data_IF_872807961586
#
_entry.id   IF_872807961586
#
_cell.length_a   1.000
_cell.length_b   1.000
_cell.length_c   1.000
_cell.angle_alpha   90.00
_cell.angle_beta   90.00
_cell.angle_gamma   90.00
#
_symmetry.space_group_name_H-M   'P 1'
#
loop_
_entity.id
_entity.type
_entity.pdbx_description
1 polymer ?
#
# COMPACT_ATOMS: atom_id res chain seq x y z
N UNK A 1 18.46 20.60 -25.19
CA UNK A 1 17.39 20.86 -23.86
C UNK A 1 16.76 20.00 -23.95
N UNK A 2 15.79 19.13 -25.19
CA UNK A 2 14.97 18.04 -24.52
C UNK A 2 15.68 16.64 -23.34
N UNK A 3 17.05 16.47 -23.77
CA UNK A 3 18.06 15.67 -22.71
C UNK A 3 17.71 16.07 -20.97
N UNK A 4 18.37 17.30 -21.10
CA UNK A 4 18.31 18.20 -19.72
C UNK A 4 16.47 18.26 -19.01
N UNK A 5 15.90 18.36 -19.81
CA UNK A 5 14.38 18.74 -19.29
C UNK A 5 14.08 16.72 -18.76
N UNK A 6 14.02 15.53 -19.54
CA UNK A 6 14.06 14.38 -19.27
C UNK A 6 14.57 13.73 -17.91
N UNK A 7 15.98 13.98 -17.55
CA UNK A 7 16.72 14.28 -16.57
C UNK A 7 16.07 14.72 -15.41
N UNK A 8 15.48 15.90 -15.68
CA UNK A 8 15.11 16.80 -14.68
C UNK A 8 13.91 15.86 -14.23
N UNK A 9 12.93 15.73 -15.06
CA UNK A 9 11.77 14.57 -14.60
C UNK A 9 12.13 13.71 -14.10
N UNK A 10 13.26 12.66 -14.57
CA UNK A 10 13.60 11.70 -14.16
C UNK A 10 13.70 11.63 -13.05
N UNK A 11 14.51 12.61 -12.14
CA UNK A 11 15.44 13.16 -10.84
C UNK A 11 14.03 12.97 -9.55
N UNK A 12 12.91 13.55 -10.16
CA UNK A 12 11.83 14.19 -9.71
C UNK A 12 10.76 12.83 -9.44
N UNK A 13 10.72 11.95 -10.52
CA UNK A 13 10.30 10.81 -10.39
C UNK A 13 10.69 9.35 -9.24
N UNK A 14 12.52 10.34 -9.06
CA UNK A 14 13.16 9.32 -8.75
C UNK A 14 13.20 9.42 -7.02
N UNK A 15 12.89 11.04 -6.72
CA UNK A 15 12.42 11.46 -5.53
C UNK A 15 11.31 11.00 -5.02
N UNK A 16 10.26 11.45 -5.90
CA UNK A 16 8.71 10.45 -5.49
C UNK A 16 8.65 9.33 -4.78
N UNK A 17 9.48 8.35 -5.65
CA UNK A 17 9.51 6.58 -5.89
C UNK A 17 9.78 6.61 -4.38
N UNK A 18 11.64 6.90 -4.05
CA UNK A 18 12.27 7.09 -2.93
C UNK A 18 11.31 7.13 -1.72
N UNK A 19 10.32 8.59 -1.73
CA UNK A 19 9.78 8.72 -0.47
C UNK A 19 8.48 8.19 -0.33
N UNK A 20 7.71 7.35 -1.67
CA UNK A 20 6.80 6.49 -1.30
C UNK A 20 7.19 5.17 -0.93
N UNK A 21 8.33 4.94 -1.39
CA UNK A 21 8.89 3.19 -0.82
C UNK A 21 8.98 3.34 0.65
N UNK A 22 10.06 4.47 1.30
CA UNK A 22 10.15 3.94 2.71
C UNK A 22 8.79 4.62 3.54
N UNK A 23 7.65 5.32 2.76
CA UNK A 23 6.81 6.08 3.65
C UNK A 23 5.30 4.67 3.84
N UNK A 24 5.29 3.94 2.36
CA UNK A 24 4.86 2.60 2.51
C UNK A 24 5.22 1.63 3.30
N UNK A 25 6.67 1.45 3.18
CA UNK A 25 7.25 0.49 4.16
C UNK A 25 6.90 0.59 5.89
N UNK A 26 7.51 2.41 6.30
CA UNK A 26 7.03 2.37 7.40
C UNK A 26 5.20 2.28 7.65
N UNK A 27 3.99 2.36 6.71
CA UNK A 27 3.12 2.48 7.18
C UNK A 27 2.86 0.61 7.21
N UNK A 28 3.32 0.05 6.79
CA UNK A 28 3.04 -1.60 6.57
C UNK A 28 3.64 -2.15 8.27
N UNK A 29 4.78 -1.54 8.56
CA UNK A 29 4.98 -1.87 10.12
C UNK A 29 4.45 -1.40 11.06
N UNK A 30 3.71 -0.08 11.40
CA UNK A 30 3.32 0.38 12.06
C UNK A 30 1.78 -0.21 11.58
N UNK A 31 0.83 -0.07 10.69
CA UNK A 31 -0.02 -0.79 10.59
C UNK A 31 -0.85 -1.88 11.47
N UNK A 32 -0.18 -2.92 11.72
CA UNK A 32 -0.31 -3.90 12.20
C UNK A 32 -0.87 -4.13 13.54
N UNK A 33 -0.19 -3.07 13.97
CA UNK A 33 0.06 -2.50 15.64
C UNK A 33 -1.40 -1.62 15.74
N UNK A 34 -1.73 -0.63 15.01
CA UNK A 34 -3.12 -0.06 15.02
C UNK A 34 -4.49 -0.75 14.86
N UNK A 35 -4.34 -1.69 13.70
CA UNK A 35 -5.32 -2.69 13.14
C UNK A 35 -5.69 -3.89 13.33
N UNK A 36 -4.32 -4.42 13.70
CA UNK A 36 -4.68 -6.15 14.84
C UNK A 36 -5.76 -6.15 16.11
N UNK A 37 -5.09 -5.02 17.02
CA UNK A 37 -6.01 -4.92 17.88
C UNK A 37 -7.97 -4.57 17.86
N UNK A 38 -7.87 -3.98 16.68
CA UNK A 38 -9.29 -3.50 16.62
C UNK A 38 -10.28 -4.52 15.85
N UNK A 39 -9.31 -5.05 15.06
CA UNK A 39 -9.80 -6.50 14.14
C UNK A 39 -10.04 -7.49 15.53
N UNK A 40 -8.80 -7.73 15.86
CA UNK A 40 -9.11 -8.91 17.51
C UNK A 40 -10.36 -8.70 18.02
N UNK A 41 -10.46 -7.10 18.15
CA UNK A 41 -11.67 -6.81 19.49
C UNK A 41 -13.07 -7.51 18.34
N UNK A 42 -13.13 -6.91 17.66
CA UNK A 42 -14.55 -6.88 16.62
C UNK A 42 -14.71 -8.30 16.37
N UNK A 43 -13.68 -9.73 15.78
CA UNK A 43 -13.36 -10.98 15.96
C UNK A 43 -14.37 -11.66 17.36
N UNK A 44 -13.78 -11.37 18.39
CA UNK A 44 -13.86 -11.76 19.43
C UNK A 44 -15.20 -11.32 19.72
N UNK A 45 -15.44 -9.92 19.77
CA UNK A 45 -16.87 -9.63 20.34
C UNK A 45 -18.21 -10.01 19.15
N UNK A 46 -17.71 -10.52 18.13
CA UNK A 46 -18.87 -11.44 17.06
C UNK A 46 -18.94 -12.77 16.88
N UNK A 47 -17.93 -13.28 18.02
CA UNK A 47 -17.99 -14.98 18.65
C UNK A 47 -18.41 -14.97 19.95
N UNK A 48 -18.38 -13.95 21.16
CA UNK A 48 -18.53 -14.20 22.40
C UNK A 48 -20.25 -13.44 22.26
N UNK A 49 -20.53 -12.95 21.34
CA UNK A 49 -22.19 -12.06 21.71
C UNK A 49 -22.84 -12.60 20.06
N UNK A 50 -23.08 -13.17 19.55
CA UNK A 50 -23.13 -13.61 18.12
C UNK A 50 -24.88 -12.83 17.56
N UNK A 51 -25.62 -12.79 18.75
CA UNK A 51 -27.17 -12.09 18.92
C UNK A 51 -27.34 -10.52 19.54
N UNK A 52 -26.11 -9.91 19.89
CA UNK A 52 -26.40 -8.79 20.39
C UNK A 52 -26.11 -7.29 19.09
N UNK A 53 -27.04 -6.84 19.28
CA UNK A 53 -26.41 -5.67 18.38
C UNK A 53 -25.18 -4.99 18.82
N UNK A 54 -23.89 -4.54 17.66
CA UNK A 54 -22.75 -4.03 18.41
C UNK A 54 -23.27 -2.61 19.16
N UNK A 55 -22.03 -2.42 19.74
CA UNK A 55 -22.39 -0.99 20.78
C UNK A 55 -21.97 -0.08 20.04
N UNK A 56 -22.23 1.20 20.11
CA UNK A 56 -21.62 2.44 19.42
C UNK A 56 -20.44 2.95 19.10
N UNK A 57 -19.87 2.54 20.12
CA UNK A 57 -18.07 2.30 20.16
C UNK A 57 -18.04 1.04 19.41
N UNK A 58 -18.36 0.21 19.06
CA UNK A 58 -17.69 -0.74 18.10
C UNK A 58 -18.23 -0.31 16.48
N UNK A 59 -19.08 0.00 16.31
CA UNK A 59 -19.52 0.85 15.32
C UNK A 59 -18.88 1.92 15.09
N UNK A 60 -18.33 2.91 15.68
CA UNK A 60 -17.13 3.90 15.54
C UNK A 60 -15.54 3.14 15.01
N UNK A 61 -15.30 2.33 16.00
CA UNK A 61 -13.93 1.44 15.74
C UNK A 61 -14.19 1.11 14.51
N UNK A 62 -14.93 0.44 13.69
CA UNK A 62 -15.81 -0.19 12.30
C UNK A 62 -15.29 1.20 11.68
N UNK A 63 -15.86 1.80 11.54
CA UNK A 63 -16.30 2.98 10.79
C UNK A 63 -14.73 3.59 10.72
N UNK A 64 -13.92 3.86 11.38
CA UNK A 64 -12.98 4.39 11.53
C UNK A 64 -11.48 3.30 10.63
N UNK A 65 -11.72 2.32 11.52
CA UNK A 65 -11.08 1.28 10.55
C UNK A 65 -11.16 1.19 8.72
N UNK A 66 -12.64 0.88 8.68
CA UNK A 66 -12.72 0.76 7.03
C UNK A 66 -12.21 2.36 6.29
N UNK A 67 -12.36 3.78 7.22
CA UNK A 67 -11.78 5.08 6.25
C UNK A 67 -10.24 4.88 6.09
N UNK A 68 -9.54 4.11 7.24
CA UNK A 68 -8.18 3.77 6.65
C UNK A 68 -7.69 2.82 5.97
N UNK A 69 -8.45 1.65 5.48
CA UNK A 69 -8.60 0.76 4.62
C UNK A 69 -8.33 1.82 3.52
N UNK A 70 -9.35 2.89 3.34
CA UNK A 70 -9.87 3.48 1.91
C UNK A 70 -8.94 4.40 1.21
N UNK A 71 -8.20 4.99 3.01
CA UNK A 71 -6.54 5.82 2.55
C UNK A 71 -5.71 5.20 1.93
N UNK A 72 -5.48 3.52 2.85
CA UNK A 72 -4.53 3.08 2.48
C UNK A 72 -4.71 2.15 1.07
N UNK A 73 -5.34 1.75 0.37
CA UNK A 73 -6.02 1.53 -0.59
C UNK A 73 -5.77 2.39 -1.75
N UNK A 74 -5.96 4.06 -1.62
CA UNK A 74 -5.74 5.13 -2.40
C UNK A 74 -4.12 5.42 -2.18
N UNK A 75 -3.60 5.20 -1.54
CA UNK A 75 -1.95 5.86 -1.57
C UNK A 75 -1.19 4.28 -1.53
N UNK A 76 -1.57 3.24 -2.31
CA UNK A 76 -1.19 1.70 -3.06
C UNK A 76 -1.38 2.07 -4.45
N UNK A 77 -2.32 2.56 -4.76
CA UNK A 77 -2.49 3.15 -6.14
C UNK A 77 -1.74 3.99 -6.92
N UNK A 78 -1.64 5.55 -5.92
CA UNK A 78 -0.86 6.34 -6.28
C UNK A 78 0.43 5.91 -6.31
N UNK A 79 1.26 4.67 -5.40
CA UNK A 79 2.32 4.24 -5.78
C UNK A 79 2.48 3.47 -6.96
N UNK A 80 2.21 2.75 -7.16
CA UNK A 80 1.60 1.85 -8.86
C UNK A 80 1.46 2.67 -9.58
N UNK A 81 1.09 4.52 -9.57
CA UNK A 81 1.19 4.98 -10.77
C UNK A 81 2.43 5.52 -10.85
N UNK A 82 3.03 6.12 -9.55
CA UNK A 82 4.57 6.60 -9.85
C UNK A 82 5.66 5.32 -10.22
N UNK A 83 5.46 3.99 -9.97
CA UNK A 83 6.33 3.09 -10.29
C UNK A 83 6.02 2.95 -11.35
N UNK A 84 5.17 2.76 -12.43
CA UNK A 84 4.94 2.99 -13.71
C UNK A 84 5.43 3.92 -14.45
N UNK A 85 5.36 5.13 -13.95
CA UNK A 85 6.06 6.46 -14.73
C UNK A 85 7.40 6.08 -14.44
N UNK A 86 8.20 6.70 -13.10
CA UNK A 86 9.55 5.97 -12.95
C UNK A 86 10.36 4.83 -13.69
N UNK A 87 9.48 3.74 -14.37
CA UNK A 87 9.97 2.49 -14.70
C UNK A 87 10.42 3.02 -16.24
N UNK A 88 9.56 4.10 -16.74
CA UNK A 88 9.24 4.45 -18.17
C UNK A 88 10.45 5.44 -18.58
N UNK A 89 10.68 6.27 -17.54
CA UNK A 89 12.10 7.33 -17.35
C UNK A 89 12.94 6.68 -17.57
N UNK A 90 13.38 5.93 -16.88
CA UNK A 90 14.92 4.89 -16.11
C UNK A 90 15.03 4.39 -17.74
N UNK A 91 14.29 3.70 -18.55
CA UNK A 91 14.54 2.75 -19.51
C UNK A 91 15.13 3.71 -20.22
N UNK A 92 15.12 5.16 -20.01
CA UNK A 92 16.04 6.07 -20.73
C UNK A 92 17.18 7.13 -20.63
N UNK A 93 16.89 7.06 -19.18
CA UNK A 93 17.92 7.85 -18.53
C UNK A 93 19.16 7.07 -18.15
N UNK A 94 18.86 5.32 -17.48
CA UNK A 94 19.70 4.66 -17.71
C UNK A 94 20.56 5.28 -15.64
N UNK A 95 19.90 6.15 -15.35
CA UNK A 95 20.48 6.71 -14.14
C UNK A 95 20.32 5.99 -12.88
N UNK A 96 19.42 5.52 -12.57
CA UNK A 96 19.11 4.31 -11.62
C UNK A 96 18.99 2.83 -12.34
N UNK A 97 19.38 2.12 -11.17
CA UNK A 97 19.83 0.33 -11.23
C UNK A 97 18.68 0.33 -11.83
N UNK A 98 18.56 -0.77 -12.98
CA UNK A 98 17.38 -1.29 -13.41
C UNK A 98 16.94 -2.18 -12.34
N UNK A 99 17.12 -2.90 -11.19
CA UNK A 99 16.71 -3.52 -10.35
C UNK A 99 15.66 -2.86 -9.25
N UNK A 100 16.69 -1.99 -8.92
CA UNK A 100 15.81 -0.50 -8.17
C UNK A 100 14.43 -0.49 -8.63
N UNK A 101 13.94 0.28 -10.18
CA UNK A 101 12.82 0.31 -10.66
C UNK A 101 11.87 -1.14 -10.64
N UNK A 102 12.57 -1.97 -11.00
CA UNK A 102 11.77 -3.22 -10.78
C UNK A 102 11.21 -3.83 -9.52
N UNK A 103 12.34 -3.53 -8.37
CA UNK A 103 11.67 -4.16 -6.84
C UNK A 103 10.35 -3.01 -6.63
N UNK A 104 10.95 -1.75 -6.88
CA UNK A 104 9.85 -0.60 -6.95
C UNK A 104 8.50 -0.98 -7.60
N UNK A 105 8.52 -1.36 -8.88
CA UNK A 105 7.33 -1.70 -9.66
C UNK A 105 6.68 -2.85 -8.79
N UNK A 106 7.61 -3.75 -8.40
CA UNK A 106 6.48 -5.57 -8.09
C UNK A 106 6.28 -5.23 -6.61
N UNK A 107 6.84 -4.59 -5.80
CA UNK A 107 6.57 -3.79 -4.61
C UNK A 107 4.60 -3.56 -4.75
N UNK A 108 4.86 -2.20 -5.81
CA UNK A 108 3.15 -1.79 -6.01
C UNK A 108 2.30 -2.76 -6.50
N UNK A 109 2.89 -3.82 -6.94
CA UNK A 109 1.84 -4.91 -8.06
C UNK A 109 1.22 -5.54 -6.90
N UNK A 110 2.25 -5.96 -5.51
CA UNK A 110 1.79 -6.93 -5.13
C UNK A 110 0.63 -6.09 -3.77
N UNK A 111 1.28 -4.69 -3.90
CA UNK A 111 0.20 -3.92 -2.96
C UNK A 111 -1.04 -3.63 -3.89
N UNK A 112 -1.18 -3.80 -5.14
CA UNK A 112 -2.31 -3.67 -5.68
C UNK A 112 -2.97 -4.73 -5.80
N UNK A 113 -2.48 -6.01 -6.10
CA UNK A 113 -3.06 -7.37 -5.89
C UNK A 113 -3.68 -7.54 -4.40
N UNK A 114 -3.39 -6.91 -3.27
CA UNK A 114 -3.49 -7.23 -1.78
C UNK A 114 -4.45 -6.32 -2.04
N UNK A 115 -4.91 -5.30 -2.51
CA UNK A 115 -6.34 -4.60 -2.52
C UNK A 115 -7.23 -4.71 -3.00
N UNK A 116 -6.72 -5.98 -4.32
CA UNK A 116 -8.08 -6.52 -5.37
C UNK A 116 -9.46 -7.24 -4.28
N UNK A 117 -9.27 -7.87 -3.25
CA UNK A 117 -10.25 -8.37 -2.61
C UNK A 117 -10.88 -7.41 -1.59
N UNK A 118 -10.63 -6.47 -1.25
CA UNK A 118 -11.17 -5.11 -0.54
C UNK A 118 -11.77 -4.95 -1.68
N UNK A 119 -11.54 -4.50 -2.83
CA UNK A 119 -12.24 -3.78 -3.77
C UNK A 119 -12.99 -4.58 -3.90
N UNK A 120 -12.92 -5.33 -4.04
CA UNK A 120 -14.19 -6.34 -4.92
C UNK A 120 -15.25 -6.72 -3.44
N UNK A 121 -15.22 -6.56 -2.63
CA UNK A 121 -15.87 -6.93 -1.10
C UNK A 121 -16.93 -6.05 -1.35
N UNK A 122 -16.87 -4.55 -1.45
CA UNK A 122 -17.60 -3.35 -1.57
C UNK A 122 -18.84 -3.43 -2.75
N UNK A 123 -18.55 -4.63 -3.79
CA UNK A 123 -19.37 -4.58 -5.16
C UNK A 123 -20.24 -5.76 -4.60
N UNK A 124 -21.55 -4.74 -4.30
CA UNK A 124 -23.05 -5.58 -3.42
C UNK A 124 -23.48 -7.14 -4.14
N UNK A 125 -23.45 -8.08 -3.85
CA UNK A 125 -23.60 -9.32 -4.72
C UNK A 125 -22.51 -10.20 -5.30
N UNK A 126 -21.25 -10.05 -5.50
CA UNK A 126 -20.78 -10.27 -6.03
C UNK A 126 -19.87 -11.86 -4.91
N UNK A 127 -19.79 -11.41 -3.35
CA UNK A 127 -19.22 -12.20 -2.54
C UNK A 127 -19.74 -12.54 -1.80
N UNK A 128 -20.93 -12.56 -1.85
CA UNK A 128 -22.54 -12.82 -0.92
C UNK A 128 -22.29 -13.03 0.83
N UNK A 129 -21.39 -12.17 1.09
CA UNK A 129 -20.27 -11.36 2.45
C UNK A 129 -21.33 -10.07 2.03
N UNK A 130 -22.28 -10.24 3.29
CA UNK A 130 -22.75 -8.69 3.79
C UNK A 130 -22.34 -8.50 5.38
N UNK A 131 -21.78 -9.32 5.73
CA UNK A 131 -21.27 -9.21 7.32
C UNK A 131 -19.49 -8.07 7.37
N UNK A 132 -19.57 -6.98 7.70
CA UNK A 132 -18.80 -5.93 7.85
C UNK A 132 -17.54 -6.67 8.75
N UNK A 133 -17.53 -7.40 9.50
CA UNK A 133 -17.26 -8.10 10.58
C UNK A 133 -16.02 -8.94 9.53
N UNK A 134 -16.68 -9.71 8.61
CA UNK A 134 -15.86 -10.78 8.47
C UNK A 134 -15.18 -10.00 7.14
N UNK A 135 -15.77 -9.37 6.39
CA UNK A 135 -14.61 -8.13 5.03
C UNK A 135 -13.71 -7.65 6.45
N UNK A 136 -13.59 -6.81 7.06
CA UNK A 136 -12.82 -6.82 7.87
C UNK A 136 -11.87 -7.64 7.59
N UNK A 137 -11.85 -8.56 8.51
CA UNK A 137 -10.54 -9.88 9.04
C UNK A 137 -10.19 -10.44 8.44
N UNK A 138 -10.90 -10.47 6.70
CA UNK A 138 -9.84 -10.66 5.64
C UNK A 138 -9.41 -9.92 4.86
N UNK A 139 -9.61 -8.80 4.86
CA UNK A 139 -8.89 -7.49 4.07
C UNK A 139 -7.76 -8.01 5.43
N UNK A 140 -7.47 -7.54 6.48
CA UNK A 140 -6.67 -7.89 7.67
C UNK A 140 -5.38 -8.60 7.12
N UNK A 141 -6.15 -9.54 7.43
CA UNK A 141 -5.06 -11.01 6.56
C UNK A 141 -4.28 -10.96 5.46
N UNK A 142 -4.69 -10.44 4.52
CA UNK A 142 -4.40 -9.98 3.28
C UNK A 142 -2.91 -8.88 3.27
N UNK A 143 -3.96 -7.95 3.87
CA UNK A 143 -3.05 -6.82 3.85
C UNK A 143 -1.20 -7.01 5.27
N UNK A 144 -1.92 -7.76 5.88
CA UNK A 144 -0.17 -7.86 6.71
C UNK A 144 0.51 -9.18 6.12
N UNK A 145 -0.36 -9.75 5.47
CA UNK A 145 0.87 -11.19 4.56
C UNK A 145 1.42 -10.44 3.34
N UNK A 146 0.83 -9.92 2.49
CA UNK A 146 0.83 -9.43 1.28
C UNK A 146 1.28 -8.00 1.29
N UNK A 147 0.81 -7.02 2.38
CA UNK A 147 1.69 -6.45 2.05
C UNK A 147 2.67 -6.23 3.24
N UNK A 148 2.92 -6.80 3.63
CA UNK A 148 3.79 -7.07 4.66
C UNK A 148 5.37 -6.90 3.78
N UNK A 149 5.28 -7.80 3.00
CA UNK A 149 6.70 -8.14 1.79
C UNK A 149 6.32 -7.05 0.85
N UNK A 150 5.35 -6.37 0.43
CA UNK A 150 5.06 -5.19 -0.17
C UNK A 150 5.53 -4.23 0.17
N UNK A 151 5.54 -3.86 1.39
CA UNK A 151 6.37 -2.84 2.29
C UNK A 151 7.60 -2.97 2.55
N UNK A 152 8.22 -4.18 2.65
CA UNK A 152 9.94 -4.86 2.63
C UNK A 152 10.16 -4.15 1.35
N UNK A 153 10.02 -4.82 0.14
CA UNK A 153 10.48 -4.61 -0.83
C UNK A 153 10.51 -3.26 -1.28
N UNK A 154 9.02 -2.46 -0.70
CA UNK A 154 9.08 -0.79 -0.63
C UNK A 154 9.92 -0.12 -0.75
N UNK A 155 10.68 -0.40 0.67
CA UNK A 155 11.56 0.37 1.83
C UNK A 155 12.58 0.49 1.10
N UNK A 156 13.43 -0.97 0.52
CA UNK A 156 14.41 -1.68 0.10
C UNK A 156 14.42 -0.84 -1.32
N UNK A 157 13.48 -1.01 -1.98
CA UNK A 157 13.59 0.18 -3.15
C UNK A 157 13.50 1.95 -3.17
N UNK A 158 12.98 2.30 -2.65
CA UNK A 158 12.94 3.53 -1.85
C UNK A 158 14.29 3.79 -1.27
N UNK A 159 15.22 3.32 -0.71
CA UNK A 159 16.63 3.50 -0.20
C UNK A 159 17.52 3.06 -1.49
N UNK A 160 17.01 2.57 -2.56
CA UNK A 160 18.00 2.47 -3.53
C UNK A 160 17.52 4.22 -4.39
N UNK A 161 16.09 4.02 -4.53
CA UNK A 161 15.82 5.82 -5.42
C UNK A 161 16.77 6.67 -4.86
N UNK A 162 16.80 6.68 -3.62
CA UNK A 162 17.53 8.09 -2.37
C UNK A 162 18.77 7.98 -2.99
N UNK A 163 19.02 6.56 -2.54
CA UNK A 163 21.08 6.56 -2.98
C UNK A 163 21.21 6.46 -3.97
N UNK A 164 20.27 6.81 -5.08
CA UNK A 164 20.69 7.07 -6.95
C UNK A 164 20.52 8.33 -7.01
N UNK A 165 20.01 9.35 -6.47
CA UNK A 165 19.91 10.45 -6.41
C UNK A 165 21.05 11.30 -6.70
N UNK A 166 21.99 10.93 -5.89
CA UNK A 166 23.22 11.51 -5.92
C UNK A 166 23.99 11.22 -7.15
N UNK A 167 23.75 10.40 -8.23
CA UNK A 167 24.22 9.94 -9.79
C UNK A 167 23.72 10.87 -10.34
N UNK A 168 22.24 12.17 -9.88
CA UNK A 168 22.16 12.60 -11.13
C UNK A 168 22.61 14.42 -11.23
N UNK A 169 23.29 14.21 -10.02
CA UNK A 169 24.53 15.27 -9.76
C UNK A 169 25.77 15.64 -10.11
N UNK A 170 26.18 14.49 -10.48
CA UNK A 170 27.67 14.51 -11.32
C UNK A 170 27.19 14.50 -12.69
#
# INVERSE_FOLDING_TARGET
MQAVEQQKKSKLWALLSGILGIVWGGLIFVAPSYILPNIFSIVIFSIVFPFTAPSEETLQILHQTQTMFIYLVAFIWVMFIVARISHRYYKKTGEVPYWVTKIFLLAASLGVIATLPVLLSYIPGLTGINDVTLQIGGMGSILIITGGVSGLLGLISGAGYIISLNRFDR
#
